data_IF_958062560333
#
_entry.id   IF_958062560333
#
_cell.length_a   1.000
_cell.length_b   1.000
_cell.length_c   1.000
_cell.angle_alpha   90.00
_cell.angle_beta   90.00
_cell.angle_gamma   90.00
#
_symmetry.space_group_name_H-M   'P 1'
#
loop_
_entity.id
_entity.type
_entity.pdbx_description
1 polymer ?
#
# COMPACT_ATOMS: atom_id res chain seq x y z
N UNK A 1 2.68 -9.33 0.18
CA UNK A 1 2.76 -9.64 1.56
C UNK A 1 1.71 -8.78 2.72
N UNK A 2 1.50 -8.89 3.92
CA UNK A 2 0.53 -8.77 4.72
C UNK A 2 0.14 -6.77 4.41
N UNK A 3 0.95 -6.13 3.94
CA UNK A 3 0.81 -4.44 3.98
C UNK A 3 1.06 -3.89 2.47
N UNK A 4 1.02 -4.76 1.26
CA UNK A 4 0.89 -4.89 0.16
C UNK A 4 1.88 -5.38 -0.75
N UNK A 5 2.21 -5.17 -2.26
CA UNK A 5 3.53 -5.55 -2.58
C UNK A 5 4.92 -5.16 -2.13
N UNK A 6 5.83 -5.92 -2.07
CA UNK A 6 7.47 -5.86 -1.66
C UNK A 6 8.00 -4.97 -2.85
N UNK A 7 9.07 -4.47 -2.45
CA UNK A 7 9.48 -3.95 -4.13
C UNK A 7 10.58 -4.60 -4.58
N UNK A 8 11.51 -5.60 -3.85
CA UNK A 8 12.18 -6.63 -4.11
C UNK A 8 11.97 -7.44 -3.15
N UNK A 9 12.67 -8.85 -3.70
CA UNK A 9 12.42 -9.58 -2.78
C UNK A 9 14.42 -9.32 -1.61
N UNK A 10 14.66 -8.49 -1.96
CA UNK A 10 16.39 -8.25 -1.47
C UNK A 10 16.04 -7.28 -0.34
N UNK A 11 16.89 -7.44 0.44
CA UNK A 11 17.38 -6.34 1.94
C UNK A 11 18.50 -5.91 1.81
N UNK A 12 18.78 -5.25 0.67
CA UNK A 12 19.56 -3.96 1.01
C UNK A 12 20.16 -3.33 1.91
N UNK A 13 18.33 -2.39 3.15
CA UNK A 13 19.08 -1.39 3.47
C UNK A 13 18.90 -0.22 2.46
N UNK A 14 18.67 0.01 1.13
CA UNK A 14 17.88 0.57 0.27
C UNK A 14 16.75 0.83 0.47
N UNK A 15 15.82 2.24 -0.10
CA UNK A 15 14.23 2.85 -0.25
C UNK A 15 13.89 1.62 -1.44
N UNK A 16 14.67 1.45 -2.41
CA UNK A 16 13.80 0.56 -3.24
C UNK A 16 13.88 -0.89 -3.28
N UNK A 17 13.94 -1.31 -2.38
CA UNK A 17 14.60 -2.60 -1.87
C UNK A 17 13.28 -3.00 -0.40
N UNK A 18 13.28 -4.92 -0.02
CA UNK A 18 12.32 -4.96 0.54
C UNK A 18 12.93 -4.66 2.39
N UNK A 19 12.26 -4.23 3.35
CA UNK A 19 10.88 -4.57 3.40
C UNK A 19 9.98 -3.45 2.54
N UNK A 20 10.33 -2.30 2.35
CA UNK A 20 10.08 -1.59 2.04
C UNK A 20 8.43 -1.32 0.33
N UNK A 21 7.36 -0.79 0.39
CA UNK A 21 6.61 -1.14 -0.70
C UNK A 21 5.98 0.75 -0.70
N UNK A 22 5.84 0.54 -1.76
CA UNK A 22 5.31 2.27 -2.71
C UNK A 22 4.37 2.32 -3.15
N UNK A 23 3.80 3.58 -2.96
CA UNK A 23 1.92 3.73 -3.28
C UNK A 23 1.78 3.36 -5.36
N UNK A 24 3.33 4.26 -5.99
CA UNK A 24 2.97 3.88 -7.21
C UNK A 24 3.17 2.52 -7.91
N UNK A 25 3.71 1.65 -7.57
CA UNK A 25 3.90 0.14 -7.62
C UNK A 25 3.08 -0.64 -6.87
N UNK A 26 2.24 -0.37 -6.10
CA UNK A 26 0.70 -0.82 -5.92
C UNK A 26 -0.17 -0.79 -6.90
N UNK A 27 -0.38 0.46 -7.24
CA UNK A 27 -1.14 1.42 -8.41
C UNK A 27 -1.00 0.13 -9.59
N UNK A 28 0.45 0.01 -10.56
CA UNK A 28 0.46 -0.22 -11.29
C UNK A 28 0.51 -1.91 -11.36
N UNK A 29 1.02 -2.43 -10.16
CA UNK A 29 0.86 -4.28 -9.94
C UNK A 29 -0.96 -4.14 -9.93
N UNK A 30 -1.55 -3.90 -9.71
CA UNK A 30 -3.07 -3.80 -8.98
C UNK A 30 -3.82 -4.03 -10.34
N UNK A 31 -3.75 -2.54 -11.17
CA UNK A 31 -4.26 -2.14 -12.24
C UNK A 31 -3.71 -3.54 -13.84
N UNK A 32 -2.51 -3.84 -13.75
CA UNK A 32 -2.05 -4.91 -14.22
C UNK A 32 -2.99 -6.37 -14.06
N UNK A 33 -2.97 -6.51 -12.95
CA UNK A 33 -3.35 -7.60 -12.36
C UNK A 33 -5.14 -8.26 -13.02
N UNK A 34 -5.61 -6.43 -12.58
CA UNK A 34 -6.96 -6.37 -13.14
C UNK A 34 -7.12 -6.88 -14.59
N UNK A 35 -6.32 -6.05 -15.28
CA UNK A 35 -6.20 -5.66 -16.78
C UNK A 35 -5.89 -7.52 -17.55
N UNK A 36 -5.17 -8.54 -16.52
CA UNK A 36 -5.04 -9.56 -17.17
C UNK A 36 -6.40 -10.52 -16.22
N UNK A 37 -7.42 -10.19 -15.77
CA UNK A 37 -8.06 -10.95 -15.31
C UNK A 37 -8.01 -11.68 -13.81
N UNK A 38 -6.73 -11.26 -12.97
CA UNK A 38 -6.33 -11.53 -11.75
C UNK A 38 -7.12 -11.06 -10.33
N UNK A 39 -8.53 -11.16 -10.32
CA UNK A 39 -9.06 -9.70 -9.50
C UNK A 39 -8.93 -10.27 -8.12
N UNK A 40 -8.72 -11.62 -7.88
CA UNK A 40 -9.14 -11.66 -6.42
C UNK A 40 -7.52 -11.45 -6.11
N UNK A 41 -6.26 -11.34 -6.53
CA UNK A 41 -4.99 -10.98 -6.12
C UNK A 41 -4.59 -9.94 -5.98
N UNK A 42 -5.58 -9.01 -6.81
CA UNK A 42 -5.38 -7.31 -7.05
C UNK A 42 -6.52 -6.96 -5.89
N UNK A 43 -7.69 -7.51 -5.48
CA UNK A 43 -8.57 -6.93 -4.94
C UNK A 43 -7.58 -6.94 -2.96
N UNK A 44 -6.86 -8.24 -2.90
CA UNK A 44 -6.11 -8.80 -2.06
C UNK A 44 -5.18 -7.95 -1.23
N UNK A 45 -4.18 -7.29 -2.41
CA UNK A 45 -3.36 -6.40 -2.32
C UNK A 45 -4.07 -4.77 -2.57
N UNK A 46 -4.58 -4.45 -3.08
CA UNK A 46 -5.62 -3.06 -2.56
C UNK A 46 -6.02 -3.24 -1.40
N UNK A 47 -6.70 -4.16 -0.73
CA UNK A 47 -7.27 -3.97 0.55
C UNK A 47 -6.05 -4.28 1.86
N UNK A 48 -4.79 -4.67 1.58
CA UNK A 48 -3.40 -5.19 2.06
C UNK A 48 -2.80 -3.49 2.19
N UNK A 49 -2.92 -2.80 1.26
CA UNK A 49 -2.32 -1.67 0.58
C UNK A 49 -3.88 -0.51 2.04
N UNK A 50 -4.33 -0.63 1.54
CA UNK A 50 -5.63 0.48 2.33
C UNK A 50 -5.80 0.04 3.46
N UNK A 51 -5.70 -0.96 4.40
CA UNK A 51 -5.21 -1.54 5.11
C UNK A 51 -4.10 -0.57 6.61
N UNK A 52 -2.69 -0.88 5.43
CA UNK A 52 -1.27 -0.20 6.00
C UNK A 52 -1.66 1.04 5.93
N UNK A 53 -2.33 1.46 5.17
CA UNK A 53 -2.34 3.12 5.31
C UNK A 53 -3.49 3.98 6.15
N UNK A 54 -4.49 3.03 6.42
CA UNK A 54 -5.05 3.32 7.63
C UNK A 54 -4.64 2.96 9.18
N UNK A 55 -4.11 2.06 9.54
CA UNK A 55 -3.32 1.87 10.28
C UNK A 55 -2.46 3.20 10.47
N UNK A 56 -1.47 3.16 9.58
CA UNK A 56 -0.63 4.04 10.08
C UNK A 56 -1.21 5.71 10.42
N UNK A 57 -2.11 6.15 9.40
CA UNK A 57 -2.92 7.60 9.78
C UNK A 57 -3.81 7.13 10.93
N UNK A 58 -4.40 6.31 11.32
CA UNK A 58 -4.76 6.25 13.17
C UNK A 58 -3.75 6.02 14.17
N UNK A 59 -2.43 6.02 13.98
CA UNK A 59 -1.22 6.07 14.66
C UNK A 59 -0.75 7.56 14.76
N UNK A 60 -0.45 8.21 13.77
CA UNK A 60 0.59 9.30 13.48
C UNK A 60 -0.15 10.42 12.63
N UNK A 61 -1.72 10.25 12.33
CA UNK A 61 -2.21 11.27 11.56
C UNK A 61 -1.20 11.94 9.99
N UNK A 62 -0.81 10.59 9.93
CA UNK A 62 0.12 10.87 8.40
C UNK A 62 -0.12 9.73 7.79
N UNK A 63 -0.26 10.57 6.18
CA UNK A 63 0.22 9.35 4.92
C UNK A 63 1.83 9.33 4.97
N UNK A 64 2.61 8.32 4.56
CA UNK A 64 3.90 8.57 4.52
C UNK A 64 4.02 8.37 3.28
N UNK A 65 5.90 8.46 2.24
CA UNK A 65 5.99 8.21 1.44
C UNK A 65 5.95 6.60 1.20
N UNK A 66 6.61 5.89 1.47
CA UNK A 66 6.64 4.84 1.54
C UNK A 66 6.76 3.60 3.24
N UNK A 67 5.96 2.39 3.04
CA UNK A 67 5.37 1.54 4.28
C UNK A 67 6.32 0.83 4.10
N UNK A 68 6.98 0.06 5.21
CA UNK A 68 7.67 -1.68 5.52
C UNK A 68 6.25 -2.32 5.45
N UNK A 69 6.22 -3.37 4.14
CA UNK A 69 4.83 -4.32 3.51
C UNK A 69 5.00 -5.87 4.31
N UNK A 70 5.98 -5.94 4.71
CA UNK A 70 6.30 -7.52 5.93
C UNK A 70 6.04 -7.22 7.19
N UNK A 71 6.41 -6.20 8.21
CA UNK A 71 5.76 -6.33 9.65
C UNK A 71 4.91 -4.83 9.53
N UNK A 72 3.77 -5.45 10.06
CA UNK A 72 2.73 -4.35 10.52
C UNK A 72 3.10 -3.92 11.65
N UNK A 73 3.22 -2.20 11.27
CA UNK A 73 3.52 -1.34 12.71
C UNK A 73 5.15 -1.29 12.65
N UNK A 74 5.94 -1.76 12.24
CA UNK A 74 7.15 -1.34 12.07
C UNK A 74 7.08 -0.20 10.38
N UNK A 75 8.23 1.24 10.70
CA UNK A 75 8.25 1.97 9.80
C UNK A 75 8.80 1.15 8.30
N UNK A 76 8.52 2.07 7.39
CA UNK A 76 9.28 2.56 6.22
C UNK A 76 10.15 2.88 6.20
N UNK A 77 11.96 2.67 5.69
CA UNK A 77 13.24 3.39 5.94
C UNK A 77 14.22 2.66 4.84
N UNK A 78 15.48 3.17 5.13
CA UNK A 78 16.19 2.76 4.32
C UNK A 78 16.95 3.81 3.56
N UNK A 79 17.95 3.63 2.94
CA UNK A 79 18.68 4.61 1.88
C UNK A 79 19.30 5.79 2.79
N UNK A 80 19.22 7.02 1.61
CA UNK A 80 19.69 8.45 2.60
C UNK A 80 19.37 9.09 3.02
N UNK A 81 17.71 9.41 3.34
CA UNK A 81 17.26 10.42 3.57
C UNK A 81 15.82 9.59 4.45
N UNK A 82 15.48 10.12 5.87
CA UNK A 82 14.44 10.12 6.69
C UNK A 82 12.68 9.89 5.53
N UNK A 83 11.74 8.50 5.64
CA UNK A 83 11.02 8.99 5.86
C UNK A 83 10.55 10.03 5.06
N UNK A 84 9.30 10.73 4.39
CA UNK A 84 8.52 11.60 4.49
C UNK A 84 7.32 11.89 4.60
N UNK A 85 6.65 12.17 4.94
CA UNK A 85 5.40 12.97 5.57
C UNK A 85 4.48 13.35 4.44
N UNK A 86 2.71 12.89 4.37
CA UNK A 86 1.72 13.39 3.47
C UNK A 86 2.26 13.69 1.86
N UNK A 87 2.55 12.25 1.48
CA UNK A 87 3.37 12.61 0.11
C UNK A 87 1.91 11.91 -0.84
N UNK A 88 1.95 12.79 -1.87
CA UNK A 88 1.10 12.94 -3.30
C UNK A 88 0.61 11.76 -3.76
N UNK A 89 1.95 10.70 -4.09
CA UNK A 89 0.88 9.51 -4.65
C UNK A 89 0.69 8.34 -3.59
N UNK A 90 0.83 8.58 -2.46
CA UNK A 90 0.67 7.55 -1.55
C UNK A 90 -1.26 8.26 -1.24
N UNK A 91 -1.54 9.34 -1.21
CA UNK A 91 -2.82 10.12 -1.04
C UNK A 91 -3.72 9.46 -2.19
N UNK A 92 -2.83 10.14 -3.51
CA UNK A 92 -3.85 9.62 -5.12
C UNK A 92 -4.15 8.07 -4.81
N UNK A 93 -3.10 7.68 -4.36
CA UNK A 93 -3.58 6.00 -4.67
C UNK A 93 -4.59 5.30 -3.94
N UNK A 94 -4.20 5.88 -2.29
CA UNK A 94 -5.11 5.49 -1.37
C UNK A 94 -6.88 5.81 -2.17
N UNK A 95 -6.97 7.36 -2.33
CA UNK A 95 -7.72 7.71 -2.56
C UNK A 95 -8.75 7.20 -3.36
N UNK A 96 -7.97 6.83 -4.83
CA UNK A 96 -8.63 5.84 -5.60
C UNK A 96 -9.23 4.21 -6.05
N UNK A 97 -7.87 3.55 -4.68
CA UNK A 97 -8.71 3.02 -4.09
C UNK A 97 -9.89 2.53 -3.08
N UNK A 98 -10.03 3.86 -2.30
CA UNK A 98 -11.06 3.69 -1.33
C UNK A 98 -12.28 4.21 -2.28
N UNK A 99 -12.03 5.01 -3.19
CA UNK A 99 -13.18 5.21 -4.27
C UNK A 99 -13.59 4.17 -5.64
N UNK A 100 -12.94 2.93 -5.60
CA UNK A 100 -13.05 2.04 -6.25
C UNK A 100 -14.33 0.82 -6.21
N UNK A 101 -15.33 0.94 -6.76
CA UNK A 101 -16.71 0.01 -6.89
C UNK A 101 -16.04 -1.45 -6.09
N UNK A 102 -15.33 -1.76 -6.56
CA UNK A 102 -14.83 -3.32 -5.52
C UNK A 102 -14.72 -3.14 -4.29
N UNK A 103 -14.16 -1.88 -4.10
CA UNK A 103 -14.44 -1.80 -2.43
C UNK A 103 -15.19 -0.62 -1.69
N UNK A 104 -15.93 -0.27 -2.43
CA UNK A 104 -17.72 0.25 -2.03
C UNK A 104 -18.47 -0.77 -1.55
N UNK A 105 -18.52 -1.93 -2.44
CA UNK A 105 -19.41 -2.96 -2.60
C UNK A 105 -18.86 -3.92 -1.72
N UNK A 106 -17.71 -3.35 -0.77
CA UNK A 106 -17.38 -5.02 -0.01
C UNK A 106 -17.62 -4.46 1.49
N UNK A 107 -16.93 -2.83 1.47
CA UNK A 107 -17.39 -2.12 2.53
C UNK A 107 -18.86 -2.32 3.21
N UNK A 108 -19.91 -2.02 2.17
CA UNK A 108 -21.29 -1.53 2.75
C UNK A 108 -21.32 -3.26 3.03
N UNK A 109 -20.75 -4.30 2.13
CA UNK A 109 -21.91 -5.64 2.99
C UNK A 109 -20.89 -6.05 4.44
N UNK A 110 -19.95 -5.09 4.89
CA UNK A 110 -19.30 -5.75 5.95
C UNK A 110 -20.24 -4.56 7.25
N UNK A 111 -21.47 -3.77 6.64
CA UNK A 111 -22.30 -3.11 7.65
C UNK A 111 -23.71 -3.83 7.78
N UNK A 112 -23.87 -5.05 7.12
CA UNK A 112 -25.04 -5.67 6.66
C UNK A 112 -24.83 -7.35 7.87
#
# INVERSE_FOLDING_TARGET
>A
KPGGLVTTLNHSEEQWDAPNGWAPLQWVGIQGLRAYGHKDLANTIATNWISTNRRVFKQTGKLMEKYNVEQAGAEGGGGEYPNQDGFGWTNGVLLKLLTSDSYLKSANKAVD
#
